data_IF_697026212399
#
_entry.id   IF_697026212399
#
_cell.length_a   1.000
_cell.length_b   1.000
_cell.length_c   1.000
_cell.angle_alpha   90.00
_cell.angle_beta   90.00
_cell.angle_gamma   90.00
#
_symmetry.space_group_name_H-M   'P 1'
#
loop_
_entity.id
_entity.type
_entity.pdbx_description
1 polymer ?
#
# COMPACT_ATOMS: atom_id res chain seq x y z
N UNK A 1 -48.12 37.60 35.31
CA UNK A 1 -46.52 37.63 35.07
C UNK A 1 -45.82 36.57 35.44
N UNK A 2 -46.08 36.29 34.00
CA UNK A 2 -45.36 34.48 33.78
C UNK A 2 -43.87 34.68 33.00
N UNK A 3 -42.61 34.46 33.69
CA UNK A 3 -41.23 34.32 33.38
C UNK A 3 -40.87 32.95 32.20
N UNK A 4 -41.13 33.65 30.45
CA UNK A 4 -40.74 32.50 30.23
C UNK A 4 -38.85 31.98 29.89
N UNK A 5 -38.44 31.71 30.64
CA UNK A 5 -37.20 30.80 30.15
C UNK A 5 -37.29 30.27 29.04
N UNK A 6 -36.76 30.63 28.34
CA UNK A 6 -36.10 30.10 27.05
C UNK A 6 -34.83 29.48 27.10
N UNK A 7 -34.88 28.27 27.67
CA UNK A 7 -33.59 27.65 27.54
C UNK A 7 -32.89 27.06 26.11
N UNK A 8 -32.18 27.39 25.70
CA UNK A 8 -31.34 27.27 24.78
C UNK A 8 -30.42 25.78 24.71
N UNK A 9 -30.87 24.93 24.26
CA UNK A 9 -30.10 23.89 24.18
C UNK A 9 -29.28 23.78 22.99
N UNK A 10 -27.61 24.16 23.57
CA UNK A 10 -26.81 24.08 22.34
C UNK A 10 -26.08 22.88 22.20
N UNK A 11 -26.47 22.25 21.04
CA UNK A 11 -26.34 21.03 20.54
C UNK A 11 -24.96 21.13 20.23
N UNK A 12 -24.11 21.00 20.73
CA UNK A 12 -22.61 21.10 19.95
C UNK A 12 -22.52 19.83 19.51
N UNK A 13 -22.92 19.62 18.04
CA UNK A 13 -22.56 18.51 17.26
C UNK A 13 -20.96 17.88 17.03
N UNK A 14 -20.45 17.04 17.90
CA UNK A 14 -19.58 16.39 18.19
C UNK A 14 -19.40 15.65 16.19
N UNK A 15 -18.52 16.66 15.73
CA UNK A 15 -18.04 15.70 13.97
C UNK A 15 -17.39 15.30 14.57
N UNK A 16 -17.42 13.34 14.32
CA UNK A 16 -16.53 12.59 14.31
C UNK A 16 -15.26 12.50 13.15
N UNK A 17 -14.44 13.13 12.80
CA UNK A 17 -13.63 12.84 11.52
C UNK A 17 -13.35 11.71 12.19
N UNK A 18 -13.26 10.73 11.07
CA UNK A 18 -12.88 9.15 10.89
C UNK A 18 -11.60 9.61 10.55
N UNK A 19 -10.37 9.35 11.29
CA UNK A 19 -8.97 9.44 10.25
C UNK A 19 -9.36 7.99 9.91
N UNK A 20 -9.27 7.79 8.46
CA UNK A 20 -9.18 6.60 7.92
C UNK A 20 -7.44 6.11 7.75
N UNK A 21 -7.06 5.32 9.17
CA UNK A 21 -5.91 5.03 9.60
C UNK A 21 -5.84 3.83 8.84
N UNK A 22 -4.98 3.52 8.08
CA UNK A 22 -4.78 2.39 6.58
C UNK A 22 -4.09 1.36 7.79
N UNK A 23 -4.34 0.37 7.99
CA UNK A 23 -3.58 -0.59 8.98
C UNK A 23 -2.12 -1.04 8.32
N UNK A 24 -1.59 -0.81 9.17
CA UNK A 24 0.39 -1.47 8.99
C UNK A 24 -0.39 -2.76 7.62
N UNK A 25 0.63 -2.84 6.75
CA UNK A 25 0.45 -3.81 5.49
C UNK A 25 0.91 -5.47 6.77
N UNK A 26 0.01 -6.22 5.93
CA UNK A 26 0.07 -7.79 6.62
C UNK A 26 0.95 -8.75 5.43
N UNK A 27 1.76 -9.02 5.87
CA UNK A 27 2.73 -9.62 4.90
C UNK A 27 2.40 -10.91 4.29
N UNK A 28 1.12 -11.63 5.12
CA UNK A 28 0.98 -12.70 4.95
C UNK A 28 -0.52 -12.71 3.82
N UNK A 29 -1.22 -11.33 3.96
CA UNK A 29 -1.87 -10.75 2.72
C UNK A 29 -1.27 -10.61 1.34
N UNK A 30 0.02 -9.81 1.14
CA UNK A 30 0.43 -9.16 0.40
C UNK A 30 0.87 -10.44 0.04
N UNK A 31 1.14 -11.56 0.10
CA UNK A 31 1.53 -13.11 -0.67
C UNK A 31 0.94 -13.38 -1.33
N UNK A 32 -0.20 -13.29 -0.93
CA UNK A 32 -1.29 -13.70 -2.08
C UNK A 32 -1.54 -12.37 -2.78
N UNK A 33 -1.37 -11.40 -2.61
CA UNK A 33 -1.73 -10.26 -3.26
C UNK A 33 -1.07 -9.72 -4.53
N UNK A 34 0.35 -10.48 -4.15
CA UNK A 34 1.64 -10.09 -5.07
C UNK A 34 1.35 -11.39 -6.71
N UNK A 35 0.90 -11.68 -6.41
CA UNK A 35 0.46 -13.04 -7.63
C UNK A 35 0.81 -12.54 -8.84
N UNK A 36 -0.02 -10.93 -9.45
CA UNK A 36 0.09 -10.68 -10.35
C UNK A 36 1.91 -10.01 -10.68
N UNK A 37 2.60 -9.82 -9.75
CA UNK A 37 3.86 -9.04 -9.71
C UNK A 37 4.61 -10.21 -10.59
N UNK A 38 4.47 -11.37 -9.67
CA UNK A 38 5.45 -12.42 -10.34
C UNK A 38 5.81 -12.98 -11.71
N UNK A 39 5.20 -12.86 -12.95
CA UNK A 39 5.59 -13.33 -13.79
C UNK A 39 6.28 -12.26 -14.54
N UNK A 40 5.95 -10.90 -14.24
CA UNK A 40 7.27 -9.92 -14.55
C UNK A 40 8.32 -9.44 -13.67
N UNK A 41 8.49 -9.27 -11.94
CA UNK A 41 9.62 -8.92 -11.29
C UNK A 41 10.42 -10.09 -10.85
N UNK A 42 10.12 -11.44 -11.39
CA UNK A 42 10.93 -12.53 -10.98
C UNK A 42 10.54 -12.52 -9.21
N UNK A 43 9.67 -12.48 -8.60
CA UNK A 43 9.82 -12.76 -7.09
C UNK A 43 10.31 -14.02 -7.02
N UNK A 44 10.89 -14.67 -5.65
CA UNK A 44 11.42 -15.50 -4.88
C UNK A 44 10.42 -16.70 -5.34
N UNK A 45 10.89 -17.71 -6.57
CA UNK A 45 10.53 -19.07 -7.08
C UNK A 45 9.51 -19.27 -7.91
N UNK A 46 10.14 -17.54 -9.19
CA UNK A 46 9.23 -17.75 -9.95
C UNK A 46 10.30 -16.66 -10.60
N UNK A 47 10.56 -17.02 -12.31
CA UNK A 47 11.18 -16.57 -12.94
C UNK A 47 10.78 -15.65 -13.55
N UNK A 48 11.07 -14.78 -14.47
CA UNK A 48 10.42 -13.81 -15.68
C UNK A 48 10.46 -14.14 -16.17
N UNK A 49 8.99 -14.37 -17.08
CA UNK A 49 9.05 -14.84 -18.18
C UNK A 49 9.06 -14.54 -19.19
N UNK A 50 9.72 -13.29 -19.29
CA UNK A 50 10.48 -12.82 -20.40
C UNK A 50 11.75 -11.91 -20.09
N UNK A 51 12.88 -12.43 -20.18
CA UNK A 51 13.82 -11.90 -20.02
C UNK A 51 14.69 -10.59 -20.58
N UNK A 52 14.16 -10.23 -21.51
CA UNK A 52 14.48 -9.48 -22.28
C UNK A 52 13.42 -7.86 -21.66
N UNK A 53 12.96 -8.06 -20.55
CA UNK A 53 12.03 -6.92 -20.01
C UNK A 53 12.71 -6.79 -19.14
N UNK A 54 13.22 -5.29 -19.38
CA UNK A 54 14.19 -4.83 -18.22
C UNK A 54 12.77 -4.07 -16.84
N UNK A 55 12.47 -5.00 -15.98
CA UNK A 55 12.13 -4.85 -15.21
C UNK A 55 12.60 -5.35 -13.64
N UNK A 56 12.53 -3.97 -12.54
CA UNK A 56 12.99 -4.01 -11.47
C UNK A 56 13.37 -4.84 -10.53
N UNK A 57 14.01 -5.43 -10.16
CA UNK A 57 13.77 -6.64 -8.74
C UNK A 57 13.14 -5.95 -7.76
N UNK A 58 12.38 -6.43 -7.29
CA UNK A 58 11.00 -5.53 -6.17
C UNK A 58 11.43 -6.57 -4.62
N UNK A 59 11.88 -8.02 -4.93
CA UNK A 59 11.74 -8.55 -3.62
C UNK A 59 13.05 -8.19 -2.70
N UNK A 60 12.59 -7.94 -1.53
CA UNK A 60 13.67 -7.14 -0.52
C UNK A 60 13.93 -5.94 -0.80
N UNK A 61 13.07 -5.30 -1.37
CA UNK A 61 12.85 -3.77 -1.47
C UNK A 61 12.11 -2.48 -0.53
N UNK A 62 12.82 -1.60 -0.18
CA UNK A 62 12.05 -0.86 1.29
C UNK A 62 11.04 -0.60 1.20
N UNK A 63 9.85 -1.29 2.12
CA UNK A 63 8.71 -0.94 2.40
C UNK A 63 7.77 0.38 1.57
N UNK A 64 8.26 1.70 2.28
CA UNK A 64 8.03 2.52 2.26
C UNK A 64 8.27 3.39 0.21
N UNK A 65 9.33 2.95 -0.01
CA UNK A 65 9.54 2.92 -1.70
C UNK A 65 8.55 2.73 -2.29
N UNK A 66 8.37 0.96 -1.79
CA UNK A 66 7.43 0.23 -2.94
C UNK A 66 6.29 1.20 -2.53
N UNK A 67 5.83 1.49 -1.38
CA UNK A 67 4.24 2.29 -1.54
C UNK A 67 4.10 3.65 -2.28
N UNK A 68 5.33 4.03 -2.25
CA UNK A 68 5.45 5.47 -2.56
C UNK A 68 5.40 5.16 -4.03
N UNK A 69 6.34 4.24 -4.77
CA UNK A 69 5.93 3.66 -5.84
C UNK A 69 4.63 3.64 -6.40
N UNK A 70 3.73 2.57 -5.91
CA UNK A 70 2.67 1.98 -6.47
C UNK A 70 1.95 3.19 -6.50
N UNK A 71 1.69 3.69 -5.39
CA UNK A 71 0.52 5.12 -5.44
C UNK A 71 1.23 6.26 -6.13
N UNK A 72 2.40 6.30 -6.66
CA UNK A 72 2.80 7.48 -7.68
C UNK A 72 2.36 6.53 -9.11
N UNK A 73 2.26 5.27 -9.46
CA UNK A 73 2.11 5.08 -10.96
C UNK A 73 0.21 4.62 -10.95
N UNK A 74 -0.88 4.60 -9.27
CA UNK A 74 -1.59 5.04 -9.30
C UNK A 74 -2.10 6.43 -9.78
N UNK A 75 -1.94 6.77 -9.30
CA UNK A 75 -2.16 8.68 -9.29
C UNK A 75 -2.12 9.12 -10.94
N UNK A 76 -0.68 8.46 -11.44
CA UNK A 76 -0.34 8.93 -13.26
C UNK A 76 0.93 9.68 -12.86
N UNK A 77 1.55 10.24 -11.76
CA UNK A 77 2.90 10.81 -11.17
C UNK A 77 3.58 10.33 -11.68
N UNK A 78 3.92 8.73 -11.54
CA UNK A 78 4.95 8.03 -12.07
C UNK A 78 4.24 7.25 -14.00
N UNK A 79 4.83 7.71 -14.98
CA UNK A 79 4.33 7.18 -16.02
C UNK A 79 5.07 5.71 -16.34
N UNK A 80 4.62 5.05 -16.27
CA UNK A 80 5.37 3.59 -17.06
C UNK A 80 3.21 2.93 -17.22
N UNK A 81 3.20 2.20 -18.33
CA UNK A 81 1.59 2.27 -18.69
C UNK A 81 1.61 0.57 -18.15
N UNK A 82 2.15 0.11 -18.18
CA UNK A 82 2.02 -1.57 -17.93
C UNK A 82 1.62 -1.50 -16.02
N UNK A 83 2.54 -0.97 -15.40
CA UNK A 83 2.48 -0.37 -13.96
C UNK A 83 1.37 0.24 -13.66
N UNK A 84 1.09 1.55 -14.17
CA UNK A 84 0.12 2.15 -14.16
C UNK A 84 -1.17 1.39 -13.94
N UNK A 85 -1.44 0.57 -14.95
CA UNK A 85 -2.70 -0.53 -14.73
C UNK A 85 -2.52 -1.58 -14.02
N UNK A 86 -1.55 -1.52 -13.68
CA UNK A 86 -1.40 -3.07 -12.32
C UNK A 86 -2.02 -2.04 -11.09
N UNK A 87 -1.43 -0.96 -10.69
CA UNK A 87 -1.63 -0.42 -9.57
C UNK A 87 -3.00 0.25 -9.69
N UNK A 88 -3.68 0.47 -10.88
CA UNK A 88 -5.11 0.63 -10.66
C UNK A 88 -6.04 0.26 -10.36
N UNK A 89 -5.53 -1.16 -10.19
CA UNK A 89 -6.20 -2.17 -10.03
C UNK A 89 -6.23 -2.41 -8.06
N UNK A 90 -5.13 -2.20 -8.01
CA UNK A 90 -4.94 -2.07 -6.20
C UNK A 90 -5.96 -0.84 -5.54
N UNK A 91 -6.28 -1.57 -4.17
CA UNK A 91 -6.45 -0.56 -2.98
C UNK A 91 -5.80 -0.51 -2.69
N UNK A 92 -5.75 0.92 -1.76
CA UNK A 92 -4.43 1.05 -0.88
C UNK A 92 -4.03 0.56 0.50
N UNK A 93 -5.17 -0.30 0.88
CA UNK A 93 -4.53 -1.33 1.92
C UNK A 93 -3.74 -2.94 0.69
N UNK A 94 -4.03 -3.03 0.05
CA UNK A 94 -3.61 -4.18 -1.04
C UNK A 94 -1.82 -3.49 -1.16
N UNK A 95 -1.61 -2.46 -1.38
CA UNK A 95 -0.02 -1.76 -1.57
C UNK A 95 0.52 -1.98 -0.12
N UNK A 96 0.00 -1.36 0.81
CA UNK A 96 0.42 -1.63 2.43
C UNK A 96 0.98 -2.81 2.47
N UNK A 97 0.26 -4.02 1.80
CA UNK A 97 -0.09 -5.49 2.26
C UNK A 97 1.17 -6.34 1.13
N UNK A 98 1.26 -5.74 -0.12
CA UNK A 98 2.40 -5.99 -0.74
C UNK A 98 3.87 -5.95 -0.15
N UNK A 99 3.36 -4.25 -0.39
CA UNK A 99 4.81 -3.93 -0.17
C UNK A 99 5.66 -4.15 1.53
N UNK A 100 4.58 -4.66 2.53
CA UNK A 100 4.91 -5.50 3.51
C UNK A 100 5.62 -6.73 3.33
N UNK A 101 5.28 -7.76 2.48
CA UNK A 101 5.42 -8.76 2.03
C UNK A 101 6.83 -8.84 1.21
N UNK A 102 7.13 -8.09 0.33
CA UNK A 102 8.24 -7.67 -0.63
C UNK A 102 9.39 -7.14 0.35
N UNK A 103 9.20 -6.26 0.90
CA UNK A 103 10.19 -5.80 2.01
C UNK A 103 10.70 -6.89 2.75
N UNK A 104 9.77 -7.87 3.37
CA UNK A 104 10.31 -9.21 4.25
C UNK A 104 11.18 -10.36 3.40
N UNK A 105 11.34 -9.70 2.43
CA UNK A 105 11.82 -10.99 1.24
C UNK A 105 12.95 -10.43 1.19
N UNK A 106 13.96 -9.14 2.27
CA UNK A 106 15.01 -8.70 2.60
C UNK A 106 16.12 -9.74 2.94
N UNK A 107 17.39 -9.89 2.65
CA UNK A 107 17.90 -10.68 3.50
C UNK A 107 18.21 -10.29 5.02
N UNK A 108 18.10 -11.04 5.64
CA UNK A 108 18.54 -10.49 7.50
C UNK A 108 19.76 -10.35 7.79
N UNK A 109 19.99 -8.54 8.03
CA UNK A 109 21.10 -8.35 7.94
C UNK A 109 21.80 -8.93 9.58
N UNK A 110 22.66 -9.97 9.11
CA UNK A 110 23.32 -10.95 10.36
C UNK A 110 24.09 -9.48 11.23
N UNK A 111 23.58 -8.82 12.19
CA UNK A 111 24.67 -8.18 12.91
C UNK A 111 25.95 -8.75 13.29
N UNK A 112 26.68 -8.51 13.12
CA UNK A 112 27.91 -9.08 13.73
C UNK A 112 28.52 -8.31 15.00
N UNK A 113 28.35 -8.30 16.06
CA UNK A 113 28.37 -7.70 17.58
C UNK A 113 30.21 -8.02 17.07
#
# INVERSE_FOLDING_TARGET
MIRSMLTVVLMAGFVCFASSAFAKGDPAQGKVEVYTCHGCHGITGYESVNPEYHVPRIAGQNEQYIIDALKEYKSGARKYPTMNAQANSLTDQQIEDIAAYLSSLAPKQLHKN
#
